data_IF_711617954200
#
_entry.id   IF_711617954200
#
_cell.length_a   1.000
_cell.length_b   1.000
_cell.length_c   1.000
_cell.angle_alpha   90.00
_cell.angle_beta   90.00
_cell.angle_gamma   90.00
#
_symmetry.space_group_name_H-M   'P 1'
#
loop_
_entity.id
_entity.type
_entity.pdbx_description
1 polymer ?
#
# COMPACT_ATOMS: atom_id res chain seq x y z
N UNK A 1 25.83 -21.50 -28.40
CA UNK A 1 26.91 -20.71 -29.26
C UNK A 1 26.06 -21.27 -30.75
N UNK A 2 25.83 -20.09 -31.89
CA UNK A 2 24.90 -20.10 -33.00
C UNK A 2 25.56 -20.86 -34.18
N UNK A 3 25.11 -22.09 -34.67
CA UNK A 3 25.23 -22.35 -35.57
C UNK A 3 25.02 -21.90 -36.69
N UNK A 4 26.21 -21.58 -37.83
CA UNK A 4 26.23 -21.35 -39.06
C UNK A 4 26.35 -21.94 -40.49
N UNK A 5 25.25 -22.04 -41.18
CA UNK A 5 25.29 -22.79 -42.28
C UNK A 5 25.04 -22.09 -43.92
N UNK A 6 26.64 -21.88 -44.58
CA UNK A 6 26.63 -21.62 -45.95
C UNK A 6 25.45 -22.46 -46.72
N UNK A 7 24.40 -21.27 -46.95
CA UNK A 7 23.63 -22.04 -48.48
C UNK A 7 23.79 -22.04 -49.73
N UNK A 8 24.38 -20.61 -49.84
CA UNK A 8 24.68 -19.93 -51.05
C UNK A 8 25.86 -18.89 -51.02
N UNK A 9 26.35 -18.42 -51.84
CA UNK A 9 27.58 -17.40 -52.28
C UNK A 9 27.33 -16.01 -51.11
N UNK A 10 26.06 -16.13 -51.01
CA UNK A 10 25.55 -14.73 -49.91
C UNK A 10 24.33 -15.06 -48.90
N UNK A 11 24.19 -16.20 -49.36
CA UNK A 11 22.91 -16.77 -47.93
C UNK A 11 23.55 -17.66 -47.17
N UNK A 12 22.65 -17.58 -45.68
CA UNK A 12 23.32 -18.39 -44.59
C UNK A 12 22.22 -18.76 -43.65
N UNK A 13 22.16 -20.13 -43.47
CA UNK A 13 20.92 -20.22 -42.25
C UNK A 13 21.75 -20.21 -40.74
N UNK A 14 21.81 -19.51 -39.84
CA UNK A 14 21.83 -19.51 -38.43
C UNK A 14 20.73 -20.48 -37.42
N UNK A 15 21.57 -21.27 -36.88
CA UNK A 15 20.64 -21.64 -35.96
C UNK A 15 21.58 -21.38 -34.55
N UNK A 16 20.29 -21.39 -33.72
CA UNK A 16 20.26 -20.66 -32.54
C UNK A 16 19.63 -21.69 -31.07
N UNK A 17 20.43 -22.11 -30.14
CA UNK A 17 19.55 -22.59 -29.15
C UNK A 17 19.89 -22.42 -28.16
N UNK A 18 18.45 -22.58 -27.20
CA UNK A 18 18.89 -22.48 -25.92
C UNK A 18 17.94 -23.12 -24.65
N UNK A 19 19.12 -24.18 -24.66
CA UNK A 19 18.31 -25.48 -23.25
C UNK A 19 17.31 -26.21 -24.39
N UNK A 20 16.96 -27.23 -23.39
CA UNK A 20 16.01 -28.36 -23.61
C UNK A 20 14.03 -27.72 -22.46
N UNK A 21 12.90 -27.73 -23.65
CA UNK A 21 11.65 -27.99 -22.91
C UNK A 21 12.04 -29.72 -21.77
N UNK A 22 11.25 -29.31 -21.01
CA UNK A 22 10.94 -30.63 -20.16
C UNK A 22 10.29 -31.70 -20.54
N UNK A 23 9.77 -31.94 -21.92
CA UNK A 23 9.40 -33.13 -22.96
C UNK A 23 10.89 -33.33 -23.02
N UNK A 24 12.44 -32.87 -23.08
CA UNK A 24 13.35 -33.35 -23.83
C UNK A 24 13.51 -32.60 -25.24
N UNK A 25 13.03 -31.66 -25.91
CA UNK A 25 12.71 -31.18 -27.24
C UNK A 25 13.89 -29.81 -26.89
N UNK A 26 14.67 -30.05 -27.81
CA UNK A 26 15.69 -28.37 -28.13
C UNK A 26 14.96 -27.40 -28.31
N UNK A 27 15.35 -26.65 -27.16
CA UNK A 27 14.75 -24.90 -27.71
C UNK A 27 15.63 -24.54 -28.93
N UNK A 28 15.27 -23.99 -30.40
CA UNK A 28 16.16 -23.85 -31.18
C UNK A 28 15.24 -23.01 -32.10
N UNK A 29 16.10 -21.69 -32.78
CA UNK A 29 15.15 -20.72 -33.86
C UNK A 29 16.43 -20.73 -34.91
N UNK A 30 15.75 -21.01 -36.28
CA UNK A 30 16.83 -20.91 -37.38
C UNK A 30 16.49 -19.44 -37.99
N UNK A 31 17.46 -18.73 -38.57
CA UNK A 31 16.98 -17.70 -39.20
C UNK A 31 18.02 -17.50 -40.84
N UNK A 32 17.22 -17.32 -41.66
CA UNK A 32 18.21 -17.68 -43.03
C UNK A 32 18.03 -15.91 -43.37
N UNK A 33 19.52 -15.49 -43.56
CA UNK A 33 19.98 -14.25 -43.86
C UNK A 33 20.56 -14.53 -45.40
N UNK A 34 20.20 -13.02 -46.05
CA UNK A 34 20.69 -12.76 -47.17
C UNK A 34 22.09 -11.58 -46.92
N UNK A 35 22.94 -11.67 -47.21
CA UNK A 35 23.68 -10.86 -47.91
C UNK A 35 23.95 -9.56 -48.11
N UNK A 36 23.74 -8.46 -47.85
CA UNK A 36 23.66 -7.61 -49.09
C UNK A 36 24.63 -7.48 -50.11
N UNK A 37 24.40 -6.79 -51.12
CA UNK A 37 25.21 -6.97 -52.13
C UNK A 37 26.58 -6.03 -52.06
N UNK A 38 26.21 -4.74 -51.02
CA UNK A 38 27.35 -4.00 -50.90
C UNK A 38 28.13 -4.28 -49.89
N UNK A 39 28.32 -5.43 -49.31
CA UNK A 39 29.24 -5.95 -48.21
C UNK A 39 30.98 -6.69 -49.18
N UNK A 40 31.55 -6.17 -49.15
CA UNK A 40 32.57 -6.78 -49.62
C UNK A 40 33.27 -8.25 -49.72
N UNK A 41 33.31 -9.51 -50.13
CA UNK A 41 33.33 -10.78 -49.93
C UNK A 41 33.85 -11.17 -48.47
N UNK A 42 35.15 -10.20 -48.50
CA UNK A 42 36.38 -9.99 -46.84
C UNK A 42 35.56 -9.87 -46.06
N UNK A 43 34.37 -9.03 -45.99
CA UNK A 43 33.16 -8.54 -44.71
C UNK A 43 32.27 -9.66 -44.40
N UNK A 44 32.19 -10.43 -45.82
CA UNK A 44 31.03 -11.31 -45.28
C UNK A 44 30.98 -12.50 -44.16
N UNK A 45 31.85 -12.61 -43.18
CA UNK A 45 32.17 -13.50 -42.39
C UNK A 45 32.01 -12.67 -41.14
N UNK A 46 32.19 -11.23 -41.04
CA UNK A 46 32.27 -10.62 -39.89
C UNK A 46 30.41 -10.02 -40.24
N UNK A 47 30.52 -10.09 -40.73
CA UNK A 47 28.44 -9.41 -41.14
C UNK A 47 27.59 -10.73 -40.82
N UNK A 48 28.32 -12.04 -40.85
CA UNK A 48 27.54 -13.28 -40.91
C UNK A 48 27.61 -13.59 -39.06
N UNK A 49 28.50 -13.52 -38.81
CA UNK A 49 29.19 -13.31 -37.20
C UNK A 49 28.21 -12.81 -36.32
N UNK A 50 28.17 -11.02 -36.99
CA UNK A 50 27.49 -9.61 -36.11
C UNK A 50 26.01 -10.28 -35.89
N UNK A 51 25.42 -11.08 -37.28
CA UNK A 51 24.22 -11.02 -37.56
C UNK A 51 23.74 -12.65 -36.77
N UNK A 52 24.48 -13.68 -36.38
CA UNK A 52 24.43 -14.52 -35.07
C UNK A 52 24.57 -14.64 -33.87
N UNK A 53 25.51 -13.52 -34.08
CA UNK A 53 26.14 -13.04 -31.92
C UNK A 53 24.13 -11.85 -31.66
N UNK A 54 23.72 -10.99 -32.84
CA UNK A 54 22.64 -10.72 -32.59
C UNK A 54 21.47 -12.00 -32.51
N UNK A 55 21.34 -12.65 -33.16
CA UNK A 55 20.06 -13.70 -33.24
C UNK A 55 20.39 -14.25 -32.27
N UNK A 56 21.63 -14.30 -31.66
CA UNK A 56 21.94 -14.93 -30.38
C UNK A 56 21.52 -14.63 -29.01
N UNK A 57 21.84 -13.37 -29.21
CA UNK A 57 21.61 -12.30 -28.13
C UNK A 57 19.99 -12.25 -28.01
N UNK A 58 19.26 -11.67 -28.75
CA UNK A 58 17.59 -11.70 -29.45
C UNK A 58 17.28 -12.90 -28.56
N UNK A 59 17.77 -14.20 -29.16
CA UNK A 59 16.85 -15.87 -28.57
C UNK A 59 17.24 -16.04 -27.51
N UNK A 60 18.58 -15.95 -26.81
CA UNK A 60 18.54 -16.07 -25.61
C UNK A 60 18.27 -15.06 -24.10
N UNK A 61 17.95 -13.78 -24.54
CA UNK A 61 17.71 -12.91 -23.76
C UNK A 61 16.30 -11.71 -23.97
N UNK A 62 16.14 -12.11 -25.52
CA UNK A 62 14.76 -11.35 -25.75
C UNK A 62 14.24 -12.21 -26.42
N UNK A 63 13.81 -13.31 -26.79
CA UNK A 63 12.75 -13.65 -27.90
C UNK A 63 12.71 -14.91 -27.37
N UNK A 64 12.26 -15.71 -26.60
CA UNK A 64 11.49 -16.93 -26.25
C UNK A 64 10.30 -17.41 -27.01
N UNK A 65 9.94 -18.39 -27.33
CA UNK A 65 8.25 -18.29 -28.32
C UNK A 65 7.59 -18.01 -27.42
N UNK A 66 7.73 -18.02 -26.31
CA UNK A 66 6.42 -17.14 -25.11
C UNK A 66 6.64 -15.83 -25.42
N UNK A 67 7.79 -15.19 -26.05
CA UNK A 67 7.49 -13.51 -26.06
C UNK A 67 6.24 -13.01 -27.30
N UNK A 68 6.14 -13.90 -27.95
CA UNK A 68 4.47 -13.85 -28.97
C UNK A 68 3.33 -13.81 -27.57
N UNK A 69 3.41 -14.67 -26.98
CA UNK A 69 1.99 -14.62 -25.63
C UNK A 69 1.69 -12.97 -25.78
N UNK A 70 0.85 -13.25 -25.91
CA UNK A 70 -0.72 -11.45 -25.81
C UNK A 70 -0.18 -11.26 -24.08
N UNK A 71 -0.31 -10.01 -23.94
CA UNK A 71 -0.13 -9.50 -22.37
C UNK A 71 -1.49 -9.81 -21.40
N UNK A 72 -2.12 -10.05 -22.12
CA UNK A 72 -3.62 -10.42 -21.39
C UNK A 72 -3.06 -12.00 -21.14
N UNK A 73 -2.66 -12.64 -22.09
CA UNK A 73 -2.51 -14.43 -21.68
C UNK A 73 -1.65 -14.99 -20.62
N UNK A 74 0.13 -13.96 -20.79
CA UNK A 74 1.26 -13.70 -19.81
C UNK A 74 0.63 -13.20 -18.56
N UNK A 75 -0.05 -12.39 -18.17
CA UNK A 75 -0.78 -11.78 -17.51
C UNK A 75 -1.73 -12.63 -15.94
N UNK A 76 -2.56 -13.30 -16.62
CA UNK A 76 -3.49 -14.34 -16.52
C UNK A 76 -2.86 -15.53 -15.82
N UNK A 77 -1.61 -15.99 -16.76
CA UNK A 77 -1.04 -17.02 -15.92
C UNK A 77 0.13 -16.65 -15.10
N UNK A 78 0.11 -15.36 -15.01
CA UNK A 78 0.73 -14.35 -13.87
C UNK A 78 0.48 -14.46 -12.31
N UNK A 79 -1.26 -14.61 -12.38
CA UNK A 79 -1.79 -14.28 -11.64
C UNK A 79 -2.39 -15.31 -10.71
N UNK A 80 -2.19 -16.40 -11.77
CA UNK A 80 -2.97 -17.90 -11.04
C UNK A 80 -1.43 -18.75 -10.13
N UNK A 81 -0.43 -18.19 -10.98
CA UNK A 81 0.90 -18.69 -10.00
C UNK A 81 1.55 -17.62 -8.59
N UNK A 82 0.40 -16.41 -8.47
CA UNK A 82 1.28 -15.82 -7.01
C UNK A 82 0.62 -16.29 -6.22
N UNK A 83 1.64 -16.89 -5.55
CA UNK A 83 1.19 -17.37 -3.61
C UNK A 83 2.00 -16.41 -2.85
N UNK A 84 2.76 -15.35 -3.41
CA UNK A 84 3.62 -14.48 -2.19
C UNK A 84 2.18 -12.89 -1.98
N UNK A 85 1.75 -12.86 -2.81
CA UNK A 85 0.60 -11.68 -2.57
C UNK A 85 -0.74 -12.24 -1.58
N UNK A 86 -0.85 -11.69 -0.55
CA UNK A 86 -2.22 -11.23 0.30
C UNK A 86 -3.29 -11.39 -0.97
N UNK A 87 -4.57 -12.12 -0.61
CA UNK A 87 -5.47 -12.00 -1.54
C UNK A 87 -6.56 -10.90 -1.54
N UNK A 88 -6.38 -10.07 -1.17
CA UNK A 88 -7.01 -8.08 -0.93
C UNK A 88 -5.77 -7.85 -2.26
N UNK A 89 -4.93 -7.91 -2.11
CA UNK A 89 -3.75 -7.40 -3.21
C UNK A 89 -4.10 -8.04 -4.59
N UNK A 90 -4.03 -9.22 -4.89
CA UNK A 90 -4.47 -10.13 -6.06
C UNK A 90 -5.86 -9.76 -6.62
N UNK A 91 -7.12 -10.07 -5.79
CA UNK A 91 -8.08 -9.18 -6.31
C UNK A 91 -7.70 -7.63 -6.85
N UNK A 92 -7.18 -6.65 -6.33
CA UNK A 92 -6.86 -5.57 -6.85
C UNK A 92 -5.88 -5.79 -7.98
N UNK A 93 -5.19 -6.15 -8.30
CA UNK A 93 -4.24 -6.86 -9.39
C UNK A 93 -5.29 -7.09 -10.40
N UNK A 94 -6.06 -8.34 -10.02
CA UNK A 94 -7.50 -8.47 -11.29
C UNK A 94 -7.90 -7.61 -11.28
N UNK A 95 -8.94 -6.49 -10.96
CA UNK A 95 -9.34 -5.79 -11.40
C UNK A 95 -8.85 -4.88 -11.88
N UNK A 96 -7.35 -4.01 -11.49
CA UNK A 96 -7.07 -3.32 -12.57
C UNK A 96 -6.97 -3.95 -13.83
N UNK A 97 -5.87 -5.32 -13.81
CA UNK A 97 -5.98 -6.22 -15.23
C UNK A 97 -6.68 -6.29 -15.89
N UNK A 98 -7.91 -6.48 -15.29
CA UNK A 98 -9.12 -6.50 -16.62
C UNK A 98 -9.72 -5.20 -17.18
N UNK A 99 -9.35 -4.22 -16.75
CA UNK A 99 -9.55 -2.98 -17.17
C UNK A 99 -8.08 -2.52 -18.13
N UNK A 100 -7.11 -3.01 -17.87
CA UNK A 100 -5.50 -2.78 -18.94
C UNK A 100 -5.70 -3.77 -20.05
N UNK A 101 -6.77 -4.87 -20.19
CA UNK A 101 -6.84 -6.05 -20.88
C UNK A 101 -7.04 -5.12 -22.28
N UNK A 102 -8.45 -4.12 -22.42
CA UNK A 102 -8.95 -3.84 -23.14
C UNK A 102 -7.64 -2.89 -24.06
N UNK A 103 -6.98 -2.36 -23.69
CA UNK A 103 -5.96 -0.94 -24.11
C UNK A 103 -4.61 -2.34 -24.90
N UNK A 104 -4.10 -3.03 -24.05
CA UNK A 104 -2.69 -3.63 -24.02
C UNK A 104 -2.73 -4.71 -24.05
N UNK A 105 -3.95 -5.45 -23.66
CA UNK A 105 -4.33 -6.96 -23.80
C UNK A 105 -3.81 -8.38 -24.60
N UNK A 106 -4.40 -7.38 -25.96
CA UNK A 106 -3.82 -8.26 -27.58
C UNK A 106 -2.33 -7.77 -27.53
N UNK A 107 -1.48 -7.11 -27.66
CA UNK A 107 -0.09 -7.19 -27.46
C UNK A 107 0.55 -8.10 -27.20
N UNK A 108 1.34 -8.55 -28.47
CA UNK A 108 2.24 -9.41 -28.03
C UNK A 108 3.53 -9.30 -27.13
N UNK A 109 4.06 -9.79 -25.99
CA UNK A 109 5.04 -8.96 -24.76
C UNK A 109 6.41 -8.63 -25.34
N UNK A 110 6.40 -9.16 -26.64
CA UNK A 110 7.64 -8.90 -27.08
C UNK A 110 7.64 -7.57 -28.49
N UNK A 111 6.52 -7.16 -28.61
CA UNK A 111 6.10 -5.79 -29.35
C UNK A 111 5.60 -4.71 -28.19
N UNK A 112 5.24 -4.88 -27.22
CA UNK A 112 4.74 -4.05 -26.22
C UNK A 112 5.70 -2.54 -25.72
N UNK A 113 5.80 -1.67 -26.30
CA UNK A 113 6.35 -0.75 -26.30
C UNK A 113 5.95 0.47 -25.39
N UNK A 114 7.18 1.47 -24.70
CA UNK A 114 6.42 2.20 -24.19
C UNK A 114 5.67 3.20 -23.81
N UNK A 115 5.39 3.74 -25.20
CA UNK A 115 4.25 4.45 -26.28
C UNK A 115 3.03 3.62 -26.36
N UNK A 116 2.99 2.53 -26.28
CA UNK A 116 1.27 2.17 -26.08
C UNK A 116 0.97 2.04 -24.94
N UNK A 117 1.90 1.77 -23.50
CA UNK A 117 1.89 1.81 -22.18
C UNK A 117 0.95 3.42 -21.66
N UNK A 118 1.66 4.60 -22.32
CA UNK A 118 1.72 5.82 -22.27
C UNK A 118 0.11 6.21 -22.85
N UNK A 119 -0.03 5.44 -24.20
CA UNK A 119 -1.26 6.01 -24.85
C UNK A 119 -2.60 5.30 -23.83
N UNK A 120 -2.81 4.12 -23.02
CA UNK A 120 -3.39 3.57 -22.00
C UNK A 120 -3.52 4.08 -21.27
N UNK A 121 -2.30 5.02 -20.61
CA UNK A 121 -2.63 5.75 -19.24
C UNK A 121 -3.31 7.13 -19.96
N UNK A 122 -2.87 7.62 -20.69
CA UNK A 122 -3.59 8.91 -21.43
C UNK A 122 -5.32 8.68 -21.75
N UNK A 123 -5.79 7.65 -22.16
CA UNK A 123 -7.15 7.13 -22.45
C UNK A 123 -7.43 6.92 -21.11
N UNK A 124 -6.87 6.42 -20.20
CA UNK A 124 -7.54 5.94 -18.55
C UNK A 124 -7.96 7.48 -17.59
N UNK A 125 -6.65 8.47 -18.19
CA UNK A 125 -7.08 10.10 -17.43
C UNK A 125 -8.86 10.53 -18.14
N UNK A 126 -8.62 10.24 -18.94
CA UNK A 126 -10.15 10.56 -20.08
C UNK A 126 -11.18 9.61 -19.62
N UNK A 127 -10.94 9.02 -18.95
CA UNK A 127 -11.81 7.87 -18.05
C UNK A 127 -13.01 9.00 -17.09
N UNK A 128 -14.12 8.72 -17.04
CA UNK A 128 -14.86 9.04 -15.86
C UNK A 128 -14.86 8.32 -14.97
N UNK A 129 -15.15 7.81 -13.66
CA UNK A 129 -15.57 7.05 -12.48
C UNK A 129 -16.56 7.39 -12.36
N UNK A 130 -17.69 6.72 -11.39
CA UNK A 130 -18.89 6.45 -11.43
C UNK A 130 -20.07 7.56 -11.14
N UNK A 131 -19.13 8.96 -10.53
CA UNK A 131 -19.60 10.02 -9.90
C UNK A 131 -19.43 11.48 -11.02
N UNK A 132 -19.08 10.54 -12.20
CA UNK A 132 -18.73 11.66 -13.80
C UNK A 132 -17.63 12.45 -13.91
N UNK A 133 -16.52 12.40 -12.50
CA UNK A 133 -15.51 12.53 -12.22
C UNK A 133 -14.16 11.88 -13.27
N UNK A 134 -12.89 12.80 -13.29
CA UNK A 134 -12.19 12.21 -14.57
C UNK A 134 -11.22 11.18 -13.27
N UNK A 135 -10.79 10.35 -13.53
CA UNK A 135 -9.78 9.32 -12.53
C UNK A 135 -8.73 10.47 -12.20
N UNK A 136 -8.28 9.94 -11.06
CA UNK A 136 -7.29 10.80 -10.31
C UNK A 136 -5.78 9.74 -10.69
N UNK A 137 -4.44 10.50 -10.49
CA UNK A 137 -3.35 10.76 -11.18
C UNK A 137 -2.93 8.89 -10.00
N UNK A 138 -3.35 8.76 -9.20
CA UNK A 138 -3.57 8.11 -7.98
C UNK A 138 -3.52 6.55 -8.46
N UNK A 139 -4.63 6.42 -9.27
CA UNK A 139 -5.68 5.30 -9.74
C UNK A 139 -4.88 5.22 -10.80
N UNK A 140 -3.93 6.33 -11.95
CA UNK A 140 -3.89 5.93 -13.00
C UNK A 140 -2.12 4.97 -12.45
N UNK A 141 -1.50 5.67 -11.91
CA UNK A 141 -0.55 5.02 -11.00
C UNK A 141 -0.77 3.31 -10.65
N UNK A 142 -2.22 3.46 -9.77
CA UNK A 142 -2.12 1.80 -9.77
C UNK A 142 -1.91 0.75 -10.58
N UNK A 143 -3.16 1.75 -11.94
CA UNK A 143 -3.05 0.51 -13.68
C UNK A 143 -1.41 0.21 -13.54
N UNK A 144 -0.66 1.54 -13.64
CA UNK A 144 0.96 1.47 -14.20
C UNK A 144 1.74 0.23 -13.21
N UNK A 145 1.13 0.27 -11.93
CA UNK A 145 2.38 -0.43 -10.67
C UNK A 145 1.87 -2.18 -11.77
N UNK A 146 0.19 -2.28 -11.49
CA UNK A 146 -0.48 -3.59 -12.22
C UNK A 146 0.64 -4.16 -13.50
N UNK A 147 0.25 -3.15 -14.57
CA UNK A 147 1.27 -3.60 -15.63
C UNK A 147 2.77 -3.95 -15.00
N UNK A 148 3.50 -2.64 -14.66
CA UNK A 148 4.55 -2.83 -14.62
C UNK A 148 5.37 -4.13 -13.45
N UNK A 149 4.16 -4.37 -12.50
CA UNK A 149 4.71 -5.81 -11.60
C UNK A 149 4.58 -7.28 -12.69
N UNK A 150 3.39 -7.32 -13.61
CA UNK A 150 3.61 -8.24 -14.72
C UNK A 150 4.79 -8.47 -15.80
N UNK A 151 5.30 -7.22 -16.25
CA UNK A 151 6.29 -6.83 -16.54
C UNK A 151 7.35 -7.03 -16.35
N UNK A 152 7.65 -6.99 -14.74
CA UNK A 152 8.84 -7.30 -14.02
C UNK A 152 8.67 -8.81 -13.83
N UNK A 153 7.63 -9.62 -14.03
CA UNK A 153 7.93 -10.93 -13.80
C UNK A 153 8.20 -11.50 -15.09
N UNK A 154 8.03 -10.88 -16.27
CA UNK A 154 8.42 -11.41 -17.74
C UNK A 154 9.83 -10.96 -18.01
N UNK A 155 10.24 -9.94 -17.32
CA UNK A 155 11.59 -9.84 -17.46
C UNK A 155 12.22 -10.66 -16.50
N UNK A 156 11.80 -10.98 -15.60
CA UNK A 156 12.70 -12.21 -14.70
C UNK A 156 12.96 -13.49 -14.98
N UNK A 157 11.66 -13.65 -16.05
CA UNK A 157 11.31 -15.09 -16.86
C UNK A 157 12.31 -14.99 -17.91
N UNK A 158 12.88 -14.00 -18.12
CA UNK A 158 13.66 -13.66 -18.93
C UNK A 158 12.87 -13.86 -20.61
N UNK A 159 11.75 -13.56 -20.72
CA UNK A 159 10.75 -13.41 -21.75
C UNK A 159 10.78 -12.04 -22.68
N UNK A 160 11.04 -10.50 -21.90
CA UNK A 160 11.28 -9.62 -22.28
C UNK A 160 12.43 -8.99 -21.87
N UNK A 161 13.43 -8.22 -22.54
CA UNK A 161 14.64 -7.88 -22.10
C UNK A 161 14.80 -6.72 -21.22
N UNK A 162 13.90 -5.71 -21.20
CA UNK A 162 13.44 -4.89 -20.23
C UNK A 162 12.28 -4.57 -19.67
N UNK A 163 11.98 -3.86 -19.10
CA UNK A 163 10.06 -3.30 -18.38
C UNK A 163 10.19 -2.13 -19.10
N UNK A 164 8.88 -1.98 -20.23
CA UNK A 164 8.40 -0.74 -21.07
C UNK A 164 7.62 0.05 -19.79
N UNK A 165 7.22 -0.58 -18.81
CA UNK A 165 6.23 0.43 -17.80
C UNK A 165 7.62 1.04 -17.23
N UNK A 166 8.82 0.86 -17.00
CA UNK A 166 9.79 1.40 -16.04
C UNK A 166 10.47 2.39 -16.79
N UNK A 167 10.43 2.69 -18.09
CA UNK A 167 10.43 3.46 -19.00
C UNK A 167 9.92 5.05 -18.74
N UNK A 168 9.17 4.64 -18.26
CA UNK A 168 7.56 6.28 -18.29
C UNK A 168 8.39 6.66 -17.41
N UNK A 169 8.14 8.40 -16.98
CA UNK A 169 8.24 9.23 -16.37
C UNK A 169 6.96 10.02 -16.21
N UNK A 170 6.59 9.58 -15.10
CA UNK A 170 4.93 10.01 -14.67
C UNK A 170 4.78 11.20 -13.66
N UNK A 171 4.04 11.82 -13.47
CA UNK A 171 4.23 12.97 -12.65
C UNK A 171 3.84 12.58 -11.16
N UNK A 172 4.29 13.32 -10.24
CA UNK A 172 4.51 12.93 -9.03
C UNK A 172 2.96 13.25 -8.67
N UNK A 173 2.08 12.36 -7.81
CA UNK A 173 0.58 12.83 -7.77
C UNK A 173 0.87 14.11 -6.59
N UNK A 174 0.18 15.37 -6.71
CA UNK A 174 0.28 16.16 -5.90
C UNK A 174 -0.54 15.54 -4.61
N UNK A 175 0.35 15.71 -3.57
CA UNK A 175 0.10 15.23 -2.06
C UNK A 175 -0.86 15.74 -1.80
N UNK A 176 -2.59 15.36 -1.11
CA UNK A 176 -3.10 16.02 -0.38
C UNK A 176 -2.91 16.00 0.95
N UNK A 177 -2.64 17.46 1.66
CA UNK A 177 -2.98 17.35 3.12
C UNK A 177 -4.66 16.52 3.83
N UNK A 178 -4.33 16.03 4.48
CA UNK A 178 -5.16 14.59 4.91
C UNK A 178 -5.63 16.07 6.03
N UNK A 179 -6.99 16.03 6.01
CA UNK A 179 -7.63 17.20 6.68
C UNK A 179 -8.17 16.29 8.12
N UNK A 180 -7.83 16.57 9.43
CA UNK A 180 -7.89 15.67 10.80
C UNK A 180 -9.23 16.62 11.06
N UNK A 181 -9.83 16.24 11.99
CA UNK A 181 -11.08 16.78 13.02
C UNK A 181 -10.56 17.31 14.20
N UNK A 182 -11.01 18.67 13.70
CA UNK A 182 -10.96 19.42 15.13
C UNK A 182 -11.59 19.28 16.62
N UNK A 183 -10.58 19.53 17.77
CA UNK A 183 -11.65 19.20 18.88
C UNK A 183 -13.51 18.71 19.05
N UNK A 184 -13.41 20.80 18.86
CA UNK A 184 -15.17 20.26 18.53
C UNK A 184 -15.83 19.93 17.52
N UNK A 185 -15.08 19.36 16.37
CA UNK A 185 -15.54 18.21 15.61
C UNK A 185 -15.36 16.79 16.11
N UNK A 186 -14.37 16.26 17.13
CA UNK A 186 -14.62 15.37 17.69
C UNK A 186 -15.27 15.10 18.88
N UNK A 187 -15.65 16.70 19.61
CA UNK A 187 -16.87 16.30 20.46
C UNK A 187 -18.50 15.98 20.12
N UNK A 188 -18.35 16.59 18.86
CA UNK A 188 -19.66 16.35 18.07
C UNK A 188 -20.00 15.08 17.52
N UNK A 189 -19.08 14.21 17.07
CA UNK A 189 -18.45 12.78 16.64
C UNK A 189 -18.82 12.18 18.02
N UNK A 190 -18.40 12.43 18.86
CA UNK A 190 -18.74 11.50 20.46
C UNK A 190 -20.02 11.75 21.09
N UNK A 191 -20.80 13.07 20.76
CA UNK A 191 -22.46 12.94 21.16
C UNK A 191 -23.08 12.17 19.95
N UNK A 192 -22.68 12.46 18.26
CA UNK A 192 -23.40 11.00 17.99
C UNK A 192 -23.13 9.73 17.99
N UNK A 193 -22.02 9.35 18.51
CA UNK A 193 -21.90 8.07 18.73
C UNK A 193 -22.32 7.69 20.05
N UNK A 194 -22.41 8.32 21.29
CA UNK A 194 -23.34 8.15 22.27
C UNK A 194 -24.91 7.44 21.86
N UNK A 195 -25.44 8.16 20.98
CA UNK A 195 -26.75 7.51 20.40
C UNK A 195 -26.20 6.38 19.47
N UNK A 196 -25.36 5.74 18.90
CA UNK A 196 -25.51 4.29 18.66
C UNK A 196 -25.38 2.95 18.80
N UNK A 197 -25.93 2.34 18.36
CA UNK A 197 -25.82 0.65 19.17
C UNK A 197 -24.23 0.64 19.58
N UNK A 198 -24.31 -0.31 20.72
CA UNK A 198 -23.06 -0.45 21.21
C UNK A 198 -21.81 -0.77 20.87
N UNK A 199 -21.92 -1.64 19.74
CA UNK A 199 -21.16 -2.29 18.73
C UNK A 199 -19.91 -1.29 18.10
N UNK A 200 -21.07 -0.67 17.10
CA UNK A 200 -20.35 0.72 16.24
C UNK A 200 -19.77 1.95 17.27
N UNK A 201 -20.61 2.29 18.33
CA UNK A 201 -19.94 2.79 19.58
C UNK A 201 -18.22 2.70 20.15
N UNK A 202 -18.18 1.29 20.47
CA UNK A 202 -17.27 0.63 21.24
C UNK A 202 -16.13 0.30 19.76
N UNK A 203 -16.71 -0.17 18.49
CA UNK A 203 -15.55 0.09 17.25
C UNK A 203 -14.93 1.46 16.72
N UNK A 204 -15.47 2.77 17.25
CA UNK A 204 -14.90 3.83 16.54
C UNK A 204 -14.50 4.36 17.68
N UNK A 205 -14.79 4.12 19.03
CA UNK A 205 -14.11 4.82 20.00
C UNK A 205 -12.57 4.03 19.99
N UNK A 206 -12.57 2.14 20.04
CA UNK A 206 -11.56 1.50 20.11
C UNK A 206 -10.31 2.49 18.88
N UNK A 207 -11.03 2.30 17.54
CA UNK A 207 -10.11 3.61 16.15
C UNK A 207 -9.46 4.70 16.45
N UNK A 208 -10.31 5.56 17.83
CA UNK A 208 -9.51 6.81 18.22
C UNK A 208 -8.39 6.26 19.23
N UNK A 209 -9.06 5.48 20.05
CA UNK A 209 -7.70 4.82 21.28
C UNK A 209 -6.60 4.22 20.75
N UNK A 210 -6.81 3.58 19.76
CA UNK A 210 -5.41 2.77 19.29
C UNK A 210 -5.12 2.89 17.95
N UNK A 211 -5.59 3.58 17.04
CA UNK A 211 -5.09 3.84 15.79
C UNK A 211 -5.59 2.59 15.10
N UNK A 212 -5.88 1.61 15.11
CA UNK A 212 -6.15 0.09 14.85
C UNK A 212 -6.63 0.49 13.43
N UNK A 213 -6.43 -0.04 12.46
CA UNK A 213 -6.68 -0.49 11.14
C UNK A 213 -8.38 -1.13 11.00
N UNK A 214 -8.96 -0.84 9.97
CA UNK A 214 -10.44 -1.39 10.09
C UNK A 214 -9.94 -2.73 10.08
N UNK A 215 -9.59 -3.67 9.52
CA UNK A 215 -9.15 -4.87 9.22
C UNK A 215 -8.91 -5.43 10.79
N UNK A 216 -7.73 -4.93 11.60
CA UNK A 216 -7.45 -5.50 12.73
C UNK A 216 -8.36 -5.02 13.69
N UNK A 217 -9.02 -3.95 13.90
CA UNK A 217 -9.93 -3.65 14.77
C UNK A 217 -11.23 -5.02 14.89
N UNK A 218 -11.80 -5.34 13.03
CA UNK A 218 -13.02 -6.46 12.82
C UNK A 218 -12.06 -7.97 12.83
N UNK A 219 -10.64 -7.78 13.40
CA UNK A 219 -10.22 -8.70 13.93
C UNK A 219 -9.79 -9.30 15.28
N UNK A 220 -9.92 -8.33 16.13
CA UNK A 220 -9.78 -8.34 17.78
C UNK A 220 -10.73 -9.49 18.13
N UNK A 221 -10.07 -10.57 18.87
CA UNK A 221 -10.55 -11.02 19.89
C UNK A 221 -10.89 -11.11 21.52
N UNK A 222 -11.57 -11.32 22.15
CA UNK A 222 -11.21 -10.85 23.83
C UNK A 222 -10.19 -11.05 24.25
N UNK A 223 -9.65 -12.76 24.26
CA UNK A 223 -8.39 -13.13 24.23
C UNK A 223 -7.26 -12.45 24.00
N UNK A 224 -7.17 -10.72 22.94
CA UNK A 224 -6.48 -9.91 22.58
C UNK A 224 -5.96 -9.25 23.77
N UNK A 225 -6.90 -8.93 24.74
CA UNK A 225 -6.77 -7.79 25.79
C UNK A 225 -6.66 -8.38 26.96
N UNK A 226 -5.37 -8.04 27.86
CA UNK A 226 -5.14 -8.65 29.07
C UNK A 226 -4.89 -7.63 30.17
N UNK A 227 -5.56 -8.14 31.52
CA UNK A 227 -5.51 -6.81 32.45
C UNK A 227 -4.16 -6.63 32.75
N UNK A 228 -3.71 -5.00 33.24
CA UNK A 228 -2.91 -4.47 33.63
C UNK A 228 -3.09 -4.04 34.66
N UNK A 229 -2.32 -3.60 35.71
CA UNK A 229 -2.86 -2.90 36.98
C UNK A 229 -3.56 -1.39 36.69
N UNK A 230 -3.01 -1.12 35.61
CA UNK A 230 -3.78 0.66 35.20
C UNK A 230 -4.78 0.47 33.92
N UNK A 231 -4.98 -0.64 33.85
CA UNK A 231 -6.31 -0.62 32.44
C UNK A 231 -6.10 -1.99 31.47
N UNK A 232 -5.92 -2.17 30.42
CA UNK A 232 -5.47 -3.26 29.89
C UNK A 232 -4.43 -3.07 28.57
N UNK A 233 -4.03 -3.72 28.40
CA UNK A 233 -2.71 -4.35 26.86
C UNK A 233 -3.59 -4.87 26.10
N UNK A 234 -3.69 -4.53 24.98
CA UNK A 234 -3.94 -4.70 23.29
C UNK A 234 -3.14 -5.32 22.67
N UNK A 235 -3.29 -6.88 22.10
CA UNK A 235 -2.20 -7.20 21.77
C UNK A 235 -2.91 -7.34 19.99
N UNK A 236 -2.60 -6.58 18.97
CA UNK A 236 -2.89 -6.68 17.86
C UNK A 236 -1.93 -7.82 16.90
N UNK A 237 -2.31 -8.69 16.54
CA UNK A 237 -1.59 -9.93 15.61
C UNK A 237 -2.84 -10.26 14.10
N UNK A 238 -3.66 -9.65 14.32
CA UNK A 238 -4.51 -10.36 13.17
C UNK A 238 -5.07 -9.34 12.15
N UNK A 239 -5.62 -9.29 10.78
CA UNK A 239 -6.48 -8.49 10.24
C UNK A 239 -7.72 -9.55 9.29
N UNK A 240 -8.88 -8.85 9.19
CA UNK A 240 -9.72 -9.49 8.30
C UNK A 240 -9.94 -8.60 7.16
N UNK A 241 -10.23 -8.89 6.33
CA UNK A 241 -10.65 -8.39 5.29
C UNK A 241 -11.35 -9.02 4.27
N UNK A 242 -12.49 -8.36 3.57
CA UNK A 242 -13.47 -8.87 2.44
C UNK A 242 -12.95 -8.73 0.96
N UNK A 243 -12.72 -9.86 0.66
CA UNK A 243 -12.36 -10.17 -0.48
C UNK A 243 -13.23 -10.77 -1.73
N UNK A 244 -13.34 -9.76 -2.95
CA UNK A 244 -14.21 -10.33 -3.91
C UNK A 244 -14.00 -12.12 -4.06
N UNK A 245 -15.29 -12.78 -4.07
CA UNK A 245 -15.32 -13.92 -4.83
C UNK A 245 -14.48 -14.74 -3.54
N UNK A 246 -14.18 -14.77 -2.85
CA UNK A 246 -13.74 -15.57 -0.73
C UNK A 246 -14.83 -15.14 -0.01
N UNK A 247 -15.12 -13.99 0.21
CA UNK A 247 -15.53 -13.51 1.64
C UNK A 247 -14.54 -13.10 2.54
N UNK A 248 -15.13 -13.09 3.04
CA UNK A 248 -14.06 -12.47 4.72
C UNK A 248 -12.56 -13.72 4.81
N UNK A 249 -11.50 -12.93 4.51
CA UNK A 249 -10.33 -13.42 4.88
C UNK A 249 -9.69 -13.21 6.46
N UNK A 250 -9.11 -14.02 6.84
CA UNK A 250 -8.16 -13.50 8.16
C UNK A 250 -7.29 -13.99 8.09
N UNK A 251 -6.14 -12.66 8.13
CA UNK A 251 -4.83 -13.02 8.10
C UNK A 251 -3.83 -12.31 8.65
N UNK A 252 -2.47 -12.60 9.05
CA UNK A 252 -1.47 -11.25 9.69
C UNK A 252 -1.64 -9.90 9.16
N UNK A 253 -1.22 -9.26 10.05
CA UNK A 253 -1.48 -7.27 10.25
C UNK A 253 -0.53 -7.52 8.85
N UNK A 254 -0.43 -6.25 8.49
CA UNK A 254 -0.32 -6.08 7.09
C UNK A 254 1.35 -6.20 7.29
N UNK A 255 2.40 -6.34 7.60
CA UNK A 255 3.82 -6.06 7.85
C UNK A 255 4.06 -7.51 8.89
N UNK A 256 2.83 -8.37 8.94
CA UNK A 256 3.23 -9.32 9.65
C UNK A 256 3.52 -9.53 11.04
N UNK A 257 4.07 -8.48 11.83
CA UNK A 257 4.14 -8.22 12.98
C UNK A 257 3.02 -7.95 13.93
N UNK A 258 3.33 -8.69 15.05
CA UNK A 258 2.22 -7.93 16.06
C UNK A 258 2.18 -6.61 16.99
N UNK A 259 1.76 -6.18 17.35
CA UNK A 259 2.09 -4.59 18.39
C UNK A 259 1.36 -4.94 19.33
N UNK A 260 2.05 -4.35 20.63
CA UNK A 260 1.11 -3.48 21.97
C UNK A 260 0.63 -2.17 21.99
N UNK A 261 -0.73 -2.19 22.64
CA UNK A 261 -1.18 -0.56 22.65
C UNK A 261 -2.04 -0.64 24.11
N UNK A 262 -1.52 -0.33 25.07
CA UNK A 262 -2.06 0.30 26.60
C UNK A 262 -3.31 1.02 26.72
N UNK A 263 -4.45 0.58 26.87
CA UNK A 263 -5.66 1.43 26.82
C UNK A 263 -5.68 2.06 28.89
N UNK A 264 -6.67 2.88 28.57
CA UNK A 264 -6.87 3.02 30.12
C UNK A 264 -8.18 2.76 30.69
N UNK A 265 -7.80 3.23 32.04
CA UNK A 265 -9.13 1.98 33.04
C UNK A 265 -10.24 2.48 32.67
N UNK A 266 -10.67 3.40 31.91
CA UNK A 266 -12.39 3.78 31.67
C UNK A 266 -12.63 3.14 30.40
N UNK A 267 -12.02 2.23 29.64
CA UNK A 267 -11.83 1.63 28.33
C UNK A 267 -11.81 0.08 28.84
N UNK A 268 -11.48 -0.25 29.95
CA UNK A 268 -11.77 -1.92 30.65
C UNK A 268 -13.13 -1.44 30.54
N UNK A 269 -13.16 -0.81 31.29
CA UNK A 269 -14.82 -0.68 31.94
C UNK A 269 -15.89 -0.88 30.82
N UNK A 270 -15.65 -0.39 29.62
CA UNK A 270 -16.97 0.05 28.70
C UNK A 270 -16.17 -1.86 28.13
N UNK A 271 -15.14 -2.20 27.76
CA UNK A 271 -15.10 -3.51 27.23
C UNK A 271 -15.66 -4.61 28.34
N UNK A 272 -15.53 -4.77 29.58
CA UNK A 272 -15.94 -5.73 30.45
C UNK A 272 -18.04 -5.24 30.36
N UNK A 273 -17.83 -3.93 30.56
CA UNK A 273 -19.56 -4.39 30.66
C UNK A 273 -20.17 -4.54 28.65
N UNK A 274 -19.58 -4.38 27.65
CA UNK A 274 -19.94 -4.71 26.76
C UNK A 274 -19.59 -6.59 26.68
N UNK A 275 -18.46 -6.96 27.10
CA UNK A 275 -18.20 -8.46 27.24
C UNK A 275 -19.42 -9.50 27.90
N UNK A 276 -20.00 -8.55 29.44
CA UNK A 276 -20.74 -9.20 30.04
C UNK A 276 -21.95 -9.09 29.33
N UNK A 277 -22.88 -8.06 28.59
CA UNK A 277 -23.95 -8.05 27.86
C UNK A 277 -23.73 -8.98 26.28
N UNK A 278 -22.62 -8.83 26.08
CA UNK A 278 -22.26 -10.10 24.87
C UNK A 278 -23.03 -11.40 25.16
N UNK A 279 -22.36 -11.85 26.59
CA UNK A 279 -22.34 -13.07 27.07
C UNK A 279 -23.97 -13.36 27.67
N UNK A 280 -24.43 -11.99 28.24
CA UNK A 280 -25.95 -12.36 28.39
C UNK A 280 -26.56 -12.93 26.85
N UNK A 281 -26.48 -12.09 25.97
CA UNK A 281 -26.74 -12.15 24.29
C UNK A 281 -27.12 -13.80 24.11
N UNK A 282 -25.60 -14.29 24.41
CA UNK A 282 -25.27 -15.64 24.00
C UNK A 282 -26.23 -16.78 24.77
N UNK A 283 -25.62 -16.90 25.99
CA UNK A 283 -26.71 -17.78 27.22
C UNK A 283 -28.38 -17.34 26.64
N UNK A 284 -29.04 -15.92 26.54
CA UNK A 284 -29.95 -15.77 26.24
C UNK A 284 -30.76 -17.33 24.67
N UNK A 285 -29.48 -17.30 23.70
CA UNK A 285 -29.28 -17.85 22.67
C UNK A 285 -29.06 -19.26 22.69
N UNK A 286 -28.77 -19.86 24.28
CA UNK A 286 -27.74 -21.36 24.67
C UNK A 286 -27.47 -21.55 23.38
N UNK A 287 -26.13 -20.53 23.32
CA UNK A 287 -25.12 -21.00 22.57
C UNK A 287 -23.82 -20.33 23.27
N UNK A 288 -22.40 -20.37 22.69
CA UNK A 288 -21.22 -19.97 23.01
C UNK A 288 -20.96 -18.48 22.86
N UNK A 289 -20.35 -17.87 23.69
CA UNK A 289 -19.83 -16.63 23.42
C UNK A 289 -18.95 -16.64 22.21
N UNK A 290 -19.21 -15.99 21.30
CA UNK A 290 -17.94 -15.66 20.21
C UNK A 290 -16.80 -15.41 20.63
N UNK A 291 -15.59 -15.96 20.17
CA UNK A 291 -14.11 -15.19 20.55
C UNK A 291 -14.03 -14.07 19.79
N UNK A 292 -14.83 -13.54 19.18
CA UNK A 292 -14.75 -11.99 18.20
C UNK A 292 -15.16 -11.06 19.00
N UNK A 293 -14.82 -9.81 19.25
CA UNK A 293 -15.29 -8.76 19.78
C UNK A 293 -16.55 -8.34 18.84
N UNK A 294 -16.94 -7.97 17.82
CA UNK A 294 -17.60 -7.51 16.87
C UNK A 294 -18.27 -8.40 15.98
N UNK A 295 -19.41 -8.93 16.90
CA UNK A 295 -20.58 -10.20 16.56
C UNK A 295 -21.83 -9.32 16.32
N UNK A 296 -23.09 -9.49 15.12
CA UNK A 296 -24.14 -9.33 15.86
C UNK A 296 -24.82 -9.57 16.86
N UNK A 297 -26.15 -10.03 16.51
CA UNK A 297 -27.63 -10.21 17.62
C UNK A 297 -27.14 -11.83 17.88
N UNK A 298 -26.84 -12.66 16.33
CA UNK A 298 -26.55 -14.21 16.58
C UNK A 298 -25.31 -14.65 16.54
N UNK A 299 -24.19 -13.91 17.16
CA UNK A 299 -23.31 -14.15 17.47
C UNK A 299 -21.97 -14.19 15.79
N UNK A 300 -22.87 -13.88 14.59
CA UNK A 300 -21.86 -14.01 13.59
C UNK A 300 -21.46 -12.30 13.49
N UNK A 301 -20.07 -12.54 12.41
CA UNK A 301 -19.09 -11.63 12.23
C UNK A 301 -19.74 -10.49 11.77
N UNK A 302 -19.13 -9.31 12.16
CA UNK A 302 -20.28 -8.52 11.13
C UNK A 302 -19.14 -8.06 10.12
N UNK A 303 -19.43 -7.98 9.41
CA UNK A 303 -18.82 -7.79 7.66
C UNK A 303 -18.08 -6.20 7.67
N UNK A 304 -16.71 -6.15 7.51
CA UNK A 304 -15.92 -4.94 7.61
C UNK A 304 -16.42 -3.51 7.12
N UNK A 305 -17.30 -3.96 6.11
CA UNK A 305 -17.79 -2.70 5.28
C UNK A 305 -18.71 -2.18 6.27
N UNK A 306 -19.57 -2.92 6.85
CA UNK A 306 -20.64 -2.05 7.69
C UNK A 306 -19.81 -1.36 8.38
N UNK A 307 -19.17 -1.38 9.23
CA UNK A 307 -18.85 -0.19 9.99
C UNK A 307 -18.56 1.11 9.03
N UNK A 308 -17.81 1.19 8.03
CA UNK A 308 -17.44 1.71 7.30
C UNK A 308 -18.45 2.93 6.70
N UNK A 309 -19.60 1.85 6.53
CA UNK A 309 -20.97 2.58 5.54
C UNK A 309 -21.59 3.20 6.74
N UNK A 310 -21.78 2.56 7.31
CA UNK A 310 -22.37 3.45 9.23
C UNK A 310 -21.80 4.60 9.62
N UNK A 311 -20.27 4.44 9.52
CA UNK A 311 -19.39 6.43 10.47
C UNK A 311 -19.75 6.86 8.64
N UNK A 312 -20.35 6.59 7.91
CA UNK A 312 -20.30 7.72 6.36
C UNK A 312 -21.47 8.20 6.22
N UNK A 313 -22.78 7.35 7.07
CA UNK A 313 -23.94 8.20 7.34
C UNK A 313 -23.94 8.76 9.00
N UNK A 314 -22.99 8.57 9.65
CA UNK A 314 -23.10 9.09 10.88
C UNK A 314 -22.15 10.58 10.48
N UNK A 315 -21.42 10.83 10.01
CA UNK A 315 -20.89 12.04 9.23
C UNK A 315 -21.46 13.03 8.05
N UNK A 316 -22.25 12.40 7.40
CA UNK A 316 -23.04 12.91 6.81
C UNK A 316 -24.54 13.54 7.75
N UNK A 317 -24.64 13.11 8.95
CA UNK A 317 -25.62 13.27 9.95
C UNK A 317 -25.52 14.57 10.58
N UNK A 318 -24.30 14.61 10.83
CA UNK A 318 -23.58 15.70 11.86
C UNK A 318 -22.60 16.56 11.04
N UNK A 319 -22.64 16.51 9.60
CA UNK A 319 -22.76 18.02 8.79
C UNK A 319 -21.10 17.89 8.57
N UNK A 320 -20.27 16.59 8.89
CA UNK A 320 -18.63 16.37 8.52
C UNK A 320 -18.53 16.47 6.79
N UNK A 321 -17.59 16.70 6.75
CA UNK A 321 -16.64 16.75 5.60
C UNK A 321 -16.69 15.54 4.55
N UNK A 322 -17.14 15.07 3.46
CA UNK A 322 -17.44 13.83 2.76
C UNK A 322 -15.89 13.35 2.26
N UNK A 323 -14.79 14.05 2.37
CA UNK A 323 -13.28 13.63 2.85
C UNK A 323 -12.94 12.68 3.78
N UNK A 324 -14.27 13.15 4.76
CA UNK A 324 -13.62 11.68 6.51
C UNK A 324 -14.03 10.25 6.05
N UNK A 325 -13.36 9.78 6.80
CA UNK A 325 -13.56 8.54 6.10
C UNK A 325 -12.58 7.57 7.86
N UNK A 326 -13.31 6.36 7.70
CA UNK A 326 -12.66 5.26 9.13
C UNK A 326 -11.13 5.50 9.40
N UNK A 327 -10.16 5.70 8.25
CA UNK A 327 -8.95 6.53 8.58
C UNK A 327 -8.68 7.44 8.92
N UNK A 328 -9.59 8.42 9.11
CA UNK A 328 -9.07 9.55 9.31
C UNK A 328 -9.00 9.66 11.37
N UNK A 329 -9.88 8.60 11.54
CA UNK A 329 -10.09 7.74 13.13
C UNK A 329 -8.40 7.89 13.66
N UNK A 330 -7.60 7.18 12.43
CA UNK A 330 -6.06 6.78 13.04
C UNK A 330 -5.56 7.87 12.55
N UNK A 331 -5.63 8.63 11.44
CA UNK A 331 -4.96 9.75 11.63
C UNK A 331 -5.27 11.02 12.74
N UNK A 332 -6.43 10.89 13.30
CA UNK A 332 -6.52 11.83 14.24
C UNK A 332 -6.13 10.97 15.81
N UNK A 333 -5.89 9.91 15.84
CA UNK A 333 -5.22 9.38 17.20
C UNK A 333 -3.38 9.41 16.73
N UNK A 334 -2.94 9.47 15.67
CA UNK A 334 -1.34 9.59 15.33
C UNK A 334 -1.32 11.45 15.58
N UNK A 335 -1.91 12.31 15.03
CA UNK A 335 -1.67 13.92 15.12
C UNK A 335 -1.66 13.67 16.74
N UNK A 336 -2.83 13.04 17.27
CA UNK A 336 -3.11 14.00 18.38
C UNK A 336 -2.05 13.67 19.31
N UNK A 337 -1.13 12.36 19.14
CA UNK A 337 -0.07 11.98 20.21
C UNK A 337 1.23 12.39 20.35
N UNK A 338 1.70 12.79 18.77
CA UNK A 338 2.43 14.01 18.06
C UNK A 338 2.15 15.49 19.09
N UNK A 339 1.28 15.66 18.74
CA UNK A 339 1.03 17.20 19.07
C UNK A 339 0.83 16.98 21.18
N UNK A 340 0.76 15.81 21.67
CA UNK A 340 1.55 16.15 23.01
C UNK A 340 2.10 15.26 23.36
N UNK A 341 3.24 15.82 22.32
CA UNK A 341 4.79 15.56 22.60
C UNK A 341 5.38 13.83 22.29
N UNK A 342 4.37 12.97 22.18
CA UNK A 342 5.18 11.44 22.42
C UNK A 342 5.67 11.10 20.61
N UNK A 343 7.30 10.96 20.92
CA UNK A 343 8.39 10.55 20.28
C UNK A 343 7.45 9.95 18.89
N UNK A 344 7.99 10.18 17.72
CA UNK A 344 7.85 9.31 16.31
C UNK A 344 8.11 8.07 16.01
N UNK A 345 8.74 7.66 17.21
CA UNK A 345 9.05 6.24 16.94
C UNK A 345 8.38 4.97 17.63
N UNK A 346 8.22 5.60 19.14
CA UNK A 346 6.59 4.91 19.97
C UNK A 346 5.47 5.20 18.89
N UNK A 347 5.38 6.34 18.52
CA UNK A 347 3.71 6.22 17.60
C UNK A 347 3.73 5.71 16.24
N UNK A 348 4.70 5.54 16.01
CA UNK A 348 4.89 4.89 14.61
C UNK A 348 4.62 2.79 14.92
N UNK A 349 5.27 2.70 15.85
CA UNK A 349 5.22 1.58 16.63
C UNK A 349 4.04 1.32 17.28
N UNK A 350 3.31 1.62 17.55
CA UNK A 350 1.95 2.23 18.45
C UNK A 350 0.79 1.63 17.08
N UNK A 351 1.22 2.16 15.99
CA UNK A 351 -0.21 2.18 14.97
C UNK A 351 0.50 0.80 13.97
N UNK A 352 1.84 0.30 13.92
CA UNK A 352 2.53 -0.46 13.35
C UNK A 352 2.65 0.30 11.83
N UNK A 353 3.86 1.12 11.64
CA UNK A 353 4.47 1.81 10.82
C UNK A 353 5.68 0.80 10.45
N UNK A 354 5.79 0.56 9.38
CA UNK A 354 7.03 0.18 9.37
C UNK A 354 8.42 0.71 9.01
N UNK A 355 8.20 2.10 8.70
CA UNK A 355 8.90 3.42 8.89
C UNK A 355 8.36 4.96 9.42
N UNK A 356 9.16 5.60 10.07
CA UNK A 356 8.73 6.75 10.65
C UNK A 356 8.54 8.29 9.52
N UNK A 357 9.69 7.75 7.74
CA UNK A 357 9.43 8.47 7.18
C UNK A 357 7.91 8.90 6.70
N UNK A 358 6.92 7.73 6.73
CA UNK A 358 5.48 7.68 6.76
C UNK A 358 4.80 8.71 7.31
N UNK A 359 5.18 9.06 8.80
CA UNK A 359 4.63 9.90 9.71
C UNK A 359 5.61 11.47 9.44
N UNK A 360 6.94 11.61 8.92
CA UNK A 360 6.97 12.76 8.98
C UNK A 360 6.55 12.98 7.79
N UNK A 361 6.50 12.35 6.68
CA UNK A 361 5.95 13.04 5.22
C UNK A 361 4.18 13.15 5.50
N UNK A 362 3.24 13.08 6.51
CA UNK A 362 2.28 13.35 6.61
C UNK A 362 1.79 14.04 7.55
N UNK A 363 2.58 13.68 8.56
CA UNK A 363 1.91 14.86 9.98
C UNK A 363 2.89 15.63 10.73
N UNK A 364 4.48 15.99 9.96
CA UNK A 364 5.08 16.96 10.54
C UNK A 364 5.29 17.46 9.62
N UNK A 365 4.30 18.75 9.67
CA UNK A 365 4.48 20.58 10.20
C UNK A 365 4.79 21.08 11.32
N UNK A 366 6.17 21.64 11.78
CA UNK A 366 6.25 21.52 13.17
C UNK A 366 5.35 22.94 12.91
N UNK A 367 4.36 23.07 13.69
CA UNK A 367 3.49 23.93 14.53
C UNK A 367 4.10 24.92 15.20
N UNK A 368 3.74 25.97 15.31
CA UNK A 368 4.57 27.66 15.70
C UNK A 368 4.23 27.17 17.23
N UNK A 369 3.00 26.40 17.93
CA UNK A 369 3.56 25.98 19.36
C UNK A 369 3.79 24.99 20.12
N UNK A 370 4.36 24.00 18.89
CA UNK A 370 5.82 23.35 19.19
C UNK A 370 6.85 23.75 19.37
N UNK A 371 7.11 24.41 18.52
CA UNK A 371 8.45 25.34 18.37
C UNK A 371 8.61 26.70 19.50
N UNK A 372 7.71 26.83 20.18
CA UNK A 372 7.14 27.36 21.76
C UNK A 372 7.55 26.37 22.67
N UNK A 373 6.99 25.79 22.76
CA UNK A 373 6.91 24.86 23.76
C UNK A 373 8.29 24.15 23.86
N UNK A 374 9.02 23.57 23.04
CA UNK A 374 10.43 23.67 22.62
C UNK A 374 11.41 24.41 23.22
N UNK A 375 11.08 25.91 23.17
CA UNK A 375 11.68 27.39 23.24
C UNK A 375 11.62 27.00 25.46
N UNK A 376 9.69 27.15 25.78
CA UNK A 376 10.00 26.88 27.46
C UNK A 376 10.65 25.56 27.95
N UNK A 377 10.87 24.28 27.33
CA UNK A 377 11.40 23.23 28.27
C UNK A 377 12.54 23.51 27.93
N UNK A 378 13.48 24.26 27.11
CA UNK A 378 14.63 24.68 27.62
C UNK A 378 15.24 25.89 28.75
N UNK A 379 14.24 26.68 28.35
CA UNK A 379 14.03 27.31 29.73
C UNK A 379 14.06 27.09 30.92
N UNK A 380 13.05 25.91 31.27
CA UNK A 380 13.04 25.66 32.77
C UNK A 380 14.42 24.36 32.59
N UNK A 381 14.85 24.08 31.69
CA UNK A 381 16.22 22.65 31.61
C UNK A 381 16.81 23.65 32.21
N UNK A 382 17.18 24.91 32.06
CA UNK A 382 18.34 25.68 32.16
C UNK A 382 18.06 26.46 33.70
N UNK A 383 16.67 26.64 33.37
CA UNK A 383 16.49 27.47 35.11
C UNK A 383 15.16 26.33 35.63
N UNK A 384 15.29 25.82 36.48
CA UNK A 384 13.77 24.91 36.90
C UNK A 384 13.06 25.35 37.71
N UNK A 385 14.10 26.62 38.62
CA UNK A 385 13.54 27.42 39.51
C UNK A 385 12.45 28.94 38.77
N UNK A 386 12.26 29.17 37.52
CA UNK A 386 11.92 30.00 36.89
C UNK A 386 12.49 31.69 36.73
N UNK A 387 13.72 31.29 37.26
CA UNK A 387 14.41 32.86 37.42
C UNK A 387 14.84 32.90 35.41
N UNK A 388 15.04 34.26 35.39
CA UNK A 388 15.80 34.78 34.29
C UNK A 388 17.11 34.37 34.22
N UNK A 389 17.37 33.77 32.56
CA UNK A 389 18.55 32.93 32.38
C UNK A 389 19.44 33.92 32.03
N UNK A 390 19.46 35.47 31.76
CA UNK A 390 20.61 36.47 31.80
C UNK A 390 19.55 37.59 32.17
N UNK A 391 20.44 38.15 33.02
CA UNK A 391 19.83 40.07 33.14
C UNK A 391 20.40 40.90 32.43
N UNK A 392 19.76 40.74 31.00
CA UNK A 392 20.12 41.78 29.73
C UNK A 392 20.63 43.25 30.19
N UNK A 393 19.87 43.35 31.34
CA UNK A 393 20.15 45.06 31.30
C UNK A 393 21.48 45.39 32.26
N UNK A 394 21.52 44.60 32.93
CA UNK A 394 23.18 44.57 33.54
C UNK A 394 24.33 44.43 32.40
N UNK A 395 24.10 43.81 31.35
CA UNK A 395 24.84 44.01 30.32
C UNK A 395 25.41 44.78 28.81
N UNK A 396 23.96 45.51 29.08
CA UNK A 396 24.35 46.88 28.80
C UNK A 396 24.15 48.14 29.35
N UNK A 397 24.87 48.19 30.14
CA UNK A 397 25.41 49.62 30.90
C UNK A 397 26.47 50.00 30.27
N UNK A 398 27.50 50.95 29.87
CA UNK A 398 28.48 51.43 29.72
C UNK A 398 29.05 51.74 30.56
N UNK A 399 30.11 50.80 30.79
CA UNK A 399 31.51 50.96 31.49
C UNK A 399 32.15 53.22 31.77
N UNK A 400 31.31 53.75 32.26
CA UNK A 400 32.15 55.00 32.53
C UNK A 400 33.44 54.83 32.88
N UNK A 401 34.31 54.99 32.10
CA UNK A 401 35.24 55.12 32.14
C UNK A 401 35.30 57.05 32.77
N UNK A 402 35.71 56.70 34.25
CA UNK A 402 36.00 57.77 35.18
C UNK A 402 37.75 58.10 35.07
N UNK A 403 38.02 59.23 33.81
CA UNK A 403 39.32 59.69 34.18
C UNK A 403 40.13 60.24 35.90
#
# INVERSE_FOLDING_TARGET
MASIKKLDERRYKITVSNGYRPNGKKISKAKTIQVPPGVPKRGIGQYVAHAAEELERRFKYGFSEDGNTTFQDYAKGWLSRQSKYAPSTLASYHRQLEVVYSYIGAIPLCKLRPLAIENMLSQLRKRKNRNGQHIQETTVQHYLSAVSAVLSDAKRNEIIEKNPARMLDLPTPQRTVQRIPTRGEVEKLLDALAKEPRHYRLFYLLSMYTGCRRGELCALQWSDFTGTQNGLLLTVSRSRSSVPGKGIVEGSTKNGKSREVYLSSDLRGILLTYKRRKQMEADKQRRRLSPYLFTDEQGQLIHPDTFTKRLRKIYAAIGFPREYHLHTLRHYFVTSLLHCGVDKQTVADLVGHADTGFLERTYCHPQQAQKERAADSMRTMLRPDGGQIFNLAAACSPKRHSA
#
